data_IF_868370838541
#
_entry.id   IF_868370838541
#
_cell.length_a   1.000
_cell.length_b   1.000
_cell.length_c   1.000
_cell.angle_alpha   90.00
_cell.angle_beta   90.00
_cell.angle_gamma   90.00
#
_symmetry.space_group_name_H-M   'P 1'
#
loop_
_entity.id
_entity.type
_entity.pdbx_description
1 polymer ?
#
# COMPACT_ATOMS: atom_id res chain seq x y z
N UNK A 1 13.71 25.50 1.07
CA UNK A 1 13.11 25.21 0.40
C UNK A 1 13.45 24.77 0.32
N UNK A 2 13.51 24.22 0.65
CA UNK A 2 13.18 23.69 0.14
C UNK A 2 12.66 23.41 0.53
N UNK A 3 12.49 23.78 0.60
CA UNK A 3 11.92 22.73 1.34
C UNK A 3 10.68 22.58 0.99
N UNK A 4 10.55 22.95 0.80
CA UNK A 4 10.43 22.60 0.81
C UNK A 4 10.14 22.26 0.60
N UNK A 5 10.67 22.49 -0.10
CA UNK A 5 10.89 21.77 -0.90
C UNK A 5 10.06 20.72 -0.55
N UNK A 6 10.21 19.71 -0.47
CA UNK A 6 9.97 18.63 0.20
C UNK A 6 9.41 18.66 1.16
N UNK A 7 9.69 20.01 1.74
CA UNK A 7 8.34 20.26 2.81
C UNK A 7 6.81 19.81 3.29
N UNK A 8 6.36 19.53 1.58
CA UNK A 8 5.13 20.15 1.67
C UNK A 8 4.31 18.26 1.94
N UNK A 9 3.09 18.49 1.98
CA UNK A 9 2.22 16.98 2.18
C UNK A 9 2.53 16.32 1.05
N UNK A 10 3.11 15.14 1.02
CA UNK A 10 3.03 14.00 0.20
C UNK A 10 1.99 12.91 0.04
N UNK A 11 0.76 13.22 0.77
CA UNK A 11 -0.17 12.37 0.72
C UNK A 11 -1.56 13.46 0.79
N UNK A 12 -2.16 13.64 -0.34
CA UNK A 12 -3.24 14.43 -0.30
C UNK A 12 -4.38 14.50 0.96
N UNK A 13 -4.96 15.55 0.85
CA UNK A 13 -6.24 15.46 2.11
C UNK A 13 -7.30 14.79 1.72
N UNK A 14 -8.15 15.32 0.22
CA UNK A 14 -9.10 14.49 -0.43
C UNK A 14 -8.79 13.06 -0.97
N UNK A 15 -10.03 12.73 -1.64
CA UNK A 15 -9.77 11.09 -1.49
C UNK A 15 -8.83 11.03 -2.84
N UNK A 16 -8.53 10.39 -2.82
CA UNK A 16 -7.49 9.70 -4.08
C UNK A 16 -8.57 9.19 -5.39
N UNK A 17 -8.13 8.83 -6.86
CA UNK A 17 -8.73 8.24 -7.62
C UNK A 17 -8.43 7.09 -7.38
N UNK A 18 -9.76 6.09 -8.03
CA UNK A 18 -9.28 4.68 -8.03
C UNK A 18 -8.22 3.80 -8.38
N UNK A 19 -7.80 3.30 -7.27
CA UNK A 19 -6.39 2.75 -7.85
C UNK A 19 -4.75 3.50 -7.03
N UNK A 20 -5.56 4.12 -6.95
CA UNK A 20 -4.15 4.83 -6.20
C UNK A 20 -4.05 4.39 -4.68
N UNK A 21 -2.92 4.60 -4.33
CA UNK A 21 -2.73 4.27 -3.05
C UNK A 21 -1.01 4.58 -2.80
N UNK A 22 -1.11 5.13 -1.28
CA UNK A 22 0.34 5.75 -0.55
C UNK A 22 0.60 4.28 0.13
N UNK A 23 1.70 4.14 0.58
CA UNK A 23 2.42 2.92 1.43
C UNK A 23 3.70 3.60 2.08
N UNK A 24 4.36 3.62 3.40
CA UNK A 24 5.46 3.45 3.96
C UNK A 24 6.61 2.98 3.88
N UNK A 25 8.07 2.50 3.83
CA UNK A 25 9.01 1.43 3.37
C UNK A 25 10.12 1.80 3.44
N UNK A 26 10.78 1.11 3.83
CA UNK A 26 12.60 1.42 3.89
C UNK A 26 12.76 0.91 2.23
N UNK A 27 13.28 1.78 1.71
CA UNK A 27 13.76 1.87 0.40
C UNK A 27 15.20 0.93 0.31
N UNK A 28 15.77 1.03 -0.70
CA UNK A 28 17.12 0.12 -1.10
C UNK A 28 18.23 1.13 -0.01
N UNK A 29 18.22 2.20 -0.31
CA UNK A 29 19.27 2.97 0.62
C UNK A 29 18.95 3.00 1.94
N UNK A 30 18.32 1.99 2.36
CA UNK A 30 18.00 1.62 3.81
C UNK A 30 17.14 3.19 4.62
N UNK A 31 16.67 4.04 3.33
CA UNK A 31 15.72 5.31 4.62
C UNK A 31 14.37 4.76 4.01
N UNK A 32 13.69 5.51 5.01
CA UNK A 32 12.25 4.65 5.25
C UNK A 32 11.24 5.63 4.44
N UNK A 33 10.83 5.81 3.43
CA UNK A 33 10.11 6.89 2.53
C UNK A 33 8.56 6.64 1.96
N UNK A 34 8.09 7.47 1.41
CA UNK A 34 6.63 7.18 1.01
C UNK A 34 6.52 6.62 -0.79
N UNK A 35 5.72 5.74 -1.42
CA UNK A 35 5.58 5.00 -2.52
C UNK A 35 4.44 5.97 -2.64
N UNK A 36 4.06 5.86 -3.89
CA UNK A 36 2.62 6.02 -4.70
C UNK A 36 2.68 4.89 -5.33
N UNK A 37 1.41 4.15 -5.66
CA UNK A 37 1.03 3.33 -6.39
C UNK A 37 -0.39 3.88 -7.18
N UNK A 38 -0.38 3.84 -8.57
CA UNK A 38 -1.70 3.87 -9.43
C UNK A 38 -1.85 2.83 -10.30
N UNK A 39 -2.55 2.30 -10.49
CA UNK A 39 -3.21 1.38 -11.48
C UNK A 39 -4.57 1.90 -11.99
N UNK A 40 -4.39 0.81 -13.49
CA UNK A 40 -5.33 1.02 -14.20
C UNK A 40 -5.93 -0.04 -14.98
N UNK A 41 -6.95 -0.31 -15.84
CA UNK A 41 -7.14 -1.61 -15.44
C UNK A 41 -8.41 -1.33 -16.95
N UNK A 42 -7.71 -2.16 -18.09
CA UNK A 42 -8.79 -2.19 -19.08
C UNK A 42 -8.96 -3.66 -19.69
N UNK A 43 -10.24 -3.81 -21.00
CA UNK A 43 -10.38 -4.78 -21.43
C UNK A 43 -8.93 -5.64 -21.86
N UNK A 44 -9.28 -7.17 -21.66
CA UNK A 44 -7.97 -7.85 -21.75
C UNK A 44 -8.14 -9.51 -21.63
N UNK A 45 -7.05 -9.97 -21.14
CA UNK A 45 -7.11 -11.47 -20.82
C UNK A 45 -6.22 -11.77 -19.26
N UNK A 46 -6.02 -11.29 -18.70
CA UNK A 46 -5.13 -11.23 -17.45
C UNK A 46 -3.66 -11.03 -17.34
N UNK A 47 -3.78 -9.83 -17.85
CA UNK A 47 -2.02 -9.31 -18.26
C UNK A 47 -2.14 -8.50 -17.38
N UNK A 48 -1.02 -8.72 -16.57
CA UNK A 48 -0.27 -7.67 -15.27
C UNK A 48 1.54 -6.59 -15.66
N UNK A 49 1.09 -5.86 -16.06
CA UNK A 49 2.46 -4.99 -16.39
C UNK A 49 2.53 -3.60 -15.36
N UNK A 50 3.88 -3.56 -14.75
CA UNK A 50 4.43 -2.66 -13.87
C UNK A 50 5.18 -1.97 -14.84
N UNK A 51 5.34 -0.44 -13.99
CA UNK A 51 6.17 0.37 -14.54
C UNK A 51 6.78 1.45 -13.45
N UNK A 52 7.73 1.91 -13.18
CA UNK A 52 8.12 2.44 -12.24
C UNK A 52 9.41 1.41 -11.25
N UNK A 53 9.06 0.32 -11.14
CA UNK A 53 10.19 -0.73 -10.60
C UNK A 53 11.34 -0.71 -11.13
N UNK A 54 12.04 -0.35 -12.10
CA UNK A 54 12.82 -0.72 -13.01
C UNK A 54 13.28 -2.25 -12.83
N UNK A 55 14.41 -2.65 -12.10
CA UNK A 55 15.36 -3.91 -12.40
C UNK A 55 15.37 -4.58 -10.94
N UNK A 56 14.23 -3.79 -9.81
CA UNK A 56 14.51 -4.00 -8.76
C UNK A 56 13.53 -5.68 -8.76
N UNK A 57 14.98 -6.80 -8.06
CA UNK A 57 13.59 -7.31 -8.32
C UNK A 57 13.12 -8.45 -6.87
N UNK A 58 13.25 -7.87 -5.88
CA UNK A 58 12.46 -8.00 -4.48
C UNK A 58 10.96 -6.80 -4.93
N UNK A 59 11.63 -5.78 -5.34
CA UNK A 59 9.97 -4.94 -5.56
C UNK A 59 8.94 -6.22 -6.68
N UNK A 60 9.71 -6.29 -7.78
CA UNK A 60 8.79 -7.37 -8.90
C UNK A 60 8.21 -8.39 -7.96
N UNK A 61 9.25 -9.16 -7.51
CA UNK A 61 8.27 -10.51 -7.27
C UNK A 61 7.25 -10.08 -5.95
N UNK A 62 7.42 -8.90 -5.21
CA UNK A 62 6.33 -8.91 -4.21
C UNK A 62 5.09 -8.38 -4.69
N UNK A 63 5.40 -7.75 -5.77
CA UNK A 63 4.29 -6.94 -7.08
C UNK A 63 3.34 -8.45 -7.54
N UNK A 64 4.48 -9.30 -7.94
CA UNK A 64 3.75 -10.55 -8.69
C UNK A 64 3.22 -11.68 -7.47
N UNK A 65 3.51 -11.18 -6.25
CA UNK A 65 2.86 -12.02 -5.32
C UNK A 65 1.40 -11.53 -5.06
N UNK A 66 1.56 -10.12 -4.91
CA UNK A 66 0.11 -9.66 -4.88
C UNK A 66 -0.75 -10.26 -5.92
N UNK A 67 -0.22 -10.10 -7.19
CA UNK A 67 -0.83 -10.61 -8.71
C UNK A 67 -1.70 -12.10 -8.53
N UNK A 68 -0.89 -13.00 -8.14
CA UNK A 68 -0.83 -13.99 -7.83
C UNK A 68 -1.91 -14.08 -6.72
N UNK A 69 -2.10 -13.60 -5.34
CA UNK A 69 -2.86 -13.43 -4.55
C UNK A 69 -4.16 -13.31 -5.05
N UNK A 70 -4.41 -12.27 -6.15
CA UNK A 70 -5.44 -12.12 -6.41
C UNK A 70 -6.26 -13.20 -7.69
N UNK A 71 -5.53 -13.63 -8.25
CA UNK A 71 -6.06 -14.39 -9.05
C UNK A 71 -6.70 -16.09 -8.46
N UNK A 72 -5.48 -16.05 -7.22
CA UNK A 72 -6.19 -17.47 -6.14
C UNK A 72 -7.37 -17.01 -5.50
N UNK A 73 -7.18 -15.92 -5.13
CA UNK A 73 -8.45 -14.97 -4.17
C UNK A 73 -9.34 -14.04 -4.13
N UNK A 74 -9.18 -13.72 -5.25
CA UNK A 74 -10.25 -12.49 -5.43
C UNK A 74 -11.56 -12.94 -5.21
N UNK A 75 -12.11 -14.02 -5.31
CA UNK A 75 -13.47 -14.06 -5.12
C UNK A 75 -14.50 -13.82 -4.08
N UNK A 76 -13.05 -13.80 -3.00
CA UNK A 76 -13.13 -13.60 -1.46
C UNK A 76 -13.78 -12.39 -1.48
N UNK A 77 -13.22 -11.47 -2.11
CA UNK A 77 -13.40 -10.03 -1.84
C UNK A 77 -14.68 -9.79 -3.05
N UNK A 78 -14.49 -9.66 -3.99
CA UNK A 78 -15.66 -9.76 -5.02
C UNK A 78 -16.03 -10.66 -6.16
N UNK A 79 -17.13 -10.90 -6.41
CA UNK A 79 -17.25 -12.02 -7.66
C UNK A 79 -16.88 -10.52 -8.59
N UNK A 80 -16.78 -9.43 -8.35
CA UNK A 80 -16.74 -8.37 -9.97
C UNK A 80 -15.69 -8.18 -10.25
N UNK A 81 -14.15 -8.87 -9.48
CA UNK A 81 -12.82 -8.51 -9.71
C UNK A 81 -12.67 -9.68 -10.43
N UNK A 82 -11.89 -9.74 -11.60
CA UNK A 82 -11.82 -10.15 -12.83
C UNK A 82 -10.02 -10.06 -13.50
N UNK A 83 -9.67 -11.81 -13.27
CA UNK A 83 -8.28 -11.40 -13.64
C UNK A 83 -8.28 -12.07 -15.04
N UNK A 84 -9.32 -12.64 -15.45
CA UNK A 84 -9.08 -13.10 -16.95
C UNK A 84 -9.59 -12.62 -17.89
N UNK A 85 -10.40 -11.61 -17.75
CA UNK A 85 -10.75 -11.14 -18.66
C UNK A 85 -10.70 -8.99 -18.61
N UNK A 86 -9.46 -8.97 -17.67
CA UNK A 86 -9.20 -7.33 -18.02
C UNK A 86 -8.07 -7.63 -17.60
N UNK A 87 -6.73 -7.02 -17.93
CA UNK A 87 -5.79 -6.12 -17.90
C UNK A 87 -5.53 -5.42 -17.10
N UNK A 88 -4.43 -5.46 -16.09
CA UNK A 88 -3.76 -4.43 -15.15
C UNK A 88 -2.35 -3.49 -15.44
N UNK A 89 -2.60 -2.68 -15.02
CA UNK A 89 -1.17 -1.85 -14.92
C UNK A 89 -0.97 -1.30 -14.19
N UNK A 90 0.15 -1.12 -13.23
CA UNK A 90 0.20 -0.63 -12.27
C UNK A 90 1.96 0.73 -12.19
N UNK A 91 1.68 1.44 -12.15
CA UNK A 91 3.01 2.52 -12.09
C UNK A 91 3.23 2.43 -10.33
N UNK A 92 4.56 2.31 -10.09
CA UNK A 92 5.06 2.53 -8.78
C UNK A 92 6.13 4.28 -9.13
N UNK A 93 5.84 4.51 -7.57
CA UNK A 93 6.54 6.03 -7.86
C UNK A 93 7.15 6.14 -5.91
N UNK A 94 8.72 6.15 -6.51
CA UNK A 94 9.10 6.31 -5.01
C UNK A 94 9.23 8.15 -4.89
N UNK A 95 8.69 8.67 -4.42
CA UNK A 95 8.54 9.97 -4.05
C UNK A 95 9.32 10.73 -3.33
N UNK A 96 10.52 10.48 -2.68
CA UNK A 96 11.59 10.54 -1.90
C UNK A 96 12.80 10.28 -2.55
N UNK A 97 12.73 9.79 -3.69
CA UNK A 97 13.85 8.97 -4.01
C UNK A 97 15.03 8.33 -2.93
N UNK A 98 14.86 7.15 -2.80
CA UNK A 98 15.19 6.61 -1.34
C UNK A 98 15.32 4.63 -1.92
N UNK A 99 14.98 4.91 -3.17
CA UNK A 99 15.32 3.56 -3.86
C UNK A 99 14.00 2.68 -3.72
N UNK A 100 13.75 2.21 -4.77
CA UNK A 100 12.65 1.06 -4.75
C UNK A 100 12.59 0.65 -3.64
N UNK A 101 11.25 -0.40 -2.94
CA UNK A 101 11.25 -0.63 -1.50
C UNK A 101 10.69 -2.74 -2.32
N UNK A 102 10.76 -3.77 -1.18
CA UNK A 102 10.55 -5.16 -1.63
C UNK A 102 9.45 -5.05 -0.96
N UNK A 103 8.54 -3.83 -0.55
CA UNK A 103 7.71 -4.63 0.19
C UNK A 103 6.27 -3.72 -0.30
N UNK A 104 5.93 -3.99 -1.55
CA UNK A 104 4.78 -3.99 -1.99
C UNK A 104 3.46 -4.54 -2.81
N UNK A 105 3.64 -5.89 -1.75
CA UNK A 105 2.50 -7.55 -1.92
C UNK A 105 1.02 -6.31 -1.51
N UNK A 106 1.35 -5.82 -0.39
CA UNK A 106 -0.21 -5.66 0.07
C UNK A 106 -0.51 -4.38 -0.84
N UNK A 107 0.19 -2.77 -0.60
CA UNK A 107 0.06 -1.96 -0.97
C UNK A 107 -0.80 -2.22 -2.65
N UNK A 108 -0.17 -3.35 -3.19
CA UNK A 108 -0.30 -3.61 -4.67
C UNK A 108 -1.35 -4.45 -4.94
N UNK A 109 -2.07 -4.92 -3.95
CA UNK A 109 -3.40 -5.97 -4.15
C UNK A 109 -4.45 -4.59 -3.63
N UNK A 110 -3.84 -3.81 -2.66
CA UNK A 110 -5.33 -3.03 -2.66
C UNK A 110 -5.37 -1.57 -3.21
N UNK A 111 -4.50 -1.60 -4.36
CA UNK A 111 -4.33 -0.81 -5.81
C UNK A 111 -5.09 -1.06 -6.99
N UNK A 112 -4.86 -2.50 -6.73
CA UNK A 112 -5.19 -3.49 -8.06
C UNK A 112 -7.01 -3.35 -7.70
N UNK A 113 -7.67 -3.62 -6.41
CA UNK A 113 -8.86 -4.13 -5.62
C UNK A 113 -9.53 -2.68 -5.98
N UNK A 114 -8.69 -1.65 -5.64
CA UNK A 114 -9.15 -0.46 -5.98
C UNK A 114 -9.50 -0.35 -7.17
N UNK A 115 -8.99 -0.64 -7.99
CA UNK A 115 -9.12 -0.20 -10.15
C UNK A 115 -10.33 -1.27 -10.32
N UNK A 116 -10.21 -2.52 -9.54
CA UNK A 116 -11.38 -3.60 -9.76
C UNK A 116 -12.58 -2.91 -10.02
N UNK A 117 -13.24 -2.44 -8.55
CA UNK A 117 -14.12 -2.23 -7.61
C UNK A 117 -14.48 -0.60 -7.98
N UNK A 118 -13.29 -0.24 -9.13
CA UNK A 118 -14.05 1.26 -9.00
C UNK A 118 -14.46 2.51 -7.96
N UNK A 119 -13.23 1.89 -6.89
CA UNK A 119 -13.91 2.35 -5.73
C UNK A 119 -12.47 2.85 -5.42
N UNK A 120 -12.32 4.22 -4.53
CA UNK A 120 -10.47 4.88 -4.43
C UNK A 120 -10.85 4.43 -2.72
N UNK A 121 -9.63 4.34 -2.38
CA UNK A 121 -9.30 4.19 -0.92
C UNK A 121 -10.12 5.08 0.31
N UNK A 122 -9.69 5.33 1.27
CA UNK A 122 -9.92 6.13 2.37
C UNK A 122 -9.04 7.27 2.01
N UNK A 123 -9.83 8.57 1.98
CA UNK A 123 -8.42 9.77 2.03
C UNK A 123 -7.47 10.17 2.77
N UNK A 124 -6.45 10.15 2.56
CA UNK A 124 -4.96 10.11 3.99
C UNK A 124 -4.93 9.28 4.33
N UNK A 125 -4.95 7.81 3.38
CA UNK A 125 -4.86 6.39 4.17
C UNK A 125 -3.33 6.37 3.59
N UNK A 126 -2.56 5.47 4.61
CA UNK A 126 -0.91 4.96 4.43
C UNK A 126 -1.31 3.85 4.55
N UNK A 127 -0.96 2.81 3.51
CA UNK A 127 -1.39 1.39 4.15
C UNK A 127 0.13 0.86 4.08
N UNK A 128 0.51 0.38 5.25
CA UNK A 128 1.17 -0.54 6.51
C UNK A 128 1.71 -2.16 6.32
N UNK A 129 2.43 -2.49 6.29
CA UNK A 129 2.79 -4.13 6.61
C UNK A 129 2.73 -4.72 5.37
N UNK A 130 2.89 -6.05 4.94
CA UNK A 130 3.07 -7.14 3.93
C UNK A 130 2.46 -8.32 4.16
N UNK A 131 2.47 -8.75 2.72
CA UNK A 131 1.62 -10.19 3.10
C UNK A 131 2.56 -11.14 1.87
N UNK A 132 2.62 -12.41 2.16
CA UNK A 132 3.21 -13.53 1.98
C UNK A 132 2.05 -13.91 0.45
N UNK A 133 2.45 -14.62 -0.06
CA UNK A 133 1.42 -15.73 -1.78
C UNK A 133 0.69 -16.22 -0.92
N UNK A 134 0.43 -16.32 0.38
CA UNK A 134 -0.91 -17.61 0.92
C UNK A 134 -1.64 -16.16 1.71
N UNK A 135 -1.23 -15.15 2.01
CA UNK A 135 -2.12 -14.34 2.68
C UNK A 135 -1.67 -13.67 4.19
N UNK A 136 -0.41 -14.31 4.59
CA UNK A 136 0.06 -14.32 5.95
C UNK A 136 0.58 -12.42 6.25
N UNK A 137 0.40 -12.20 7.13
CA UNK A 137 0.18 -10.76 7.85
C UNK A 137 1.68 -10.75 7.94
N UNK A 138 2.63 -9.87 7.76
CA UNK A 138 4.13 -9.91 7.78
C UNK A 138 4.28 -8.30 8.35
N UNK A 139 4.20 -8.26 9.83
CA UNK A 139 4.32 -6.78 10.93
C UNK A 139 5.39 -5.58 10.01
N UNK A 140 5.33 -4.63 10.13
CA UNK A 140 6.03 -2.87 9.54
C UNK A 140 6.88 -3.44 10.72
N UNK A 141 8.64 -3.20 10.23
CA UNK A 141 10.13 -3.06 10.65
C UNK A 141 9.87 -1.86 10.97
N UNK A 142 10.52 -1.39 11.91
CA UNK A 142 10.92 0.01 12.27
C UNK A 142 9.86 0.80 12.85
N UNK A 143 8.77 0.09 13.66
CA UNK A 143 7.52 0.81 13.49
C UNK A 143 7.40 2.52 13.83
N UNK A 144 7.97 2.59 15.05
CA UNK A 144 8.26 4.16 15.37
C UNK A 144 8.66 5.05 14.43
N UNK A 145 9.69 4.73 13.67
CA UNK A 145 10.49 5.39 12.49
C UNK A 145 9.26 5.55 10.84
N UNK A 146 8.73 4.17 10.95
CA UNK A 146 7.83 4.74 9.80
C UNK A 146 6.18 5.24 10.44
N UNK A 147 5.76 5.42 11.19
CA UNK A 147 4.97 5.85 11.81
C UNK A 147 5.47 7.25 11.72
N UNK A 148 6.09 8.09 12.16
CA UNK A 148 6.96 9.76 12.15
C UNK A 148 7.19 9.46 10.49
N UNK A 149 7.60 8.91 9.63
CA UNK A 149 7.24 9.46 8.41
C UNK A 149 5.85 9.67 7.40
N UNK A 150 4.76 8.86 8.52
CA UNK A 150 3.66 9.01 7.98
C UNK A 150 2.59 9.88 8.35
N UNK A 151 2.98 10.61 9.43
CA UNK A 151 2.95 12.13 9.96
C UNK A 151 3.57 12.83 9.69
N UNK A 152 4.39 12.87 8.81
CA UNK A 152 5.15 14.26 8.15
C UNK A 152 4.75 14.14 7.01
N UNK A 153 4.45 13.32 6.36
CA UNK A 153 4.03 12.80 4.83
C UNK A 153 2.61 13.45 4.64
N UNK A 154 1.20 13.93 5.56
CA UNK A 154 -0.01 14.01 5.93
C UNK A 154 -0.73 13.00 5.81
N UNK A 155 -0.36 11.87 6.55
CA UNK A 155 -1.20 10.82 6.86
C UNK A 155 -2.25 11.09 7.56
N UNK A 156 -3.54 10.81 7.78
CA UNK A 156 -4.43 10.59 8.75
C UNK A 156 -4.82 9.48 9.21
N UNK A 157 -4.59 8.61 8.53
CA UNK A 157 -5.37 7.43 8.78
C UNK A 157 -4.07 6.05 8.23
N UNK A 158 -3.43 4.93 9.35
CA UNK A 158 -2.81 4.62 8.78
C UNK A 158 -3.40 3.05 8.89
N UNK A 159 -3.25 1.96 7.62
CA UNK A 159 -3.51 0.78 8.04
C UNK A 159 -2.90 -0.14 8.38
N UNK A 160 -2.80 -1.16 9.27
CA UNK A 160 -2.13 -1.51 9.98
C UNK A 160 -2.13 -2.94 10.50
N UNK A 161 -1.09 -3.90 10.33
CA UNK A 161 -1.72 -5.04 10.41
C UNK A 161 -1.72 -5.43 12.33
N UNK A 162 -2.58 -5.98 12.49
CA UNK A 162 -2.37 -6.43 13.97
C UNK A 162 -1.30 -7.45 14.43
N UNK A 163 -0.47 -7.57 13.99
CA UNK A 163 0.69 -8.84 13.84
C UNK A 163 2.00 -7.47 14.92
N UNK A 164 1.91 -5.90 14.49
CA UNK A 164 2.89 -5.43 14.89
C UNK A 164 2.32 -4.49 16.35
N UNK A 165 1.07 -5.07 16.67
CA UNK A 165 0.57 -4.58 17.96
C UNK A 165 1.65 -4.83 18.86
N UNK A 166 2.22 -5.85 19.08
CA UNK A 166 3.34 -6.07 19.77
C UNK A 166 4.85 -5.33 19.81
N UNK A 167 4.54 -4.44 19.03
CA UNK A 167 5.71 -3.08 18.77
C UNK A 167 5.17 -1.86 19.10
N UNK A 168 3.99 -2.22 20.22
CA UNK A 168 3.42 -0.35 20.08
C UNK A 168 4.11 -0.19 21.07
N UNK A 169 4.36 -0.55 22.13
CA UNK A 169 4.97 0.01 23.29
C UNK A 169 6.63 0.76 22.98
N UNK A 170 7.02 0.52 21.92
CA UNK A 170 8.29 0.91 21.26
C UNK A 170 7.82 2.15 20.85
N UNK A 171 6.42 2.77 20.24
CA UNK A 171 6.08 4.17 19.61
C UNK A 171 5.80 5.25 20.66
N UNK A 172 6.37 6.04 20.27
CA UNK A 172 5.65 6.95 21.56
C UNK A 172 3.97 7.79 21.90
N UNK A 173 3.72 7.52 22.63
CA UNK A 173 2.26 7.99 22.64
C UNK A 173 1.78 9.11 21.60
N UNK A 174 2.26 10.02 21.81
CA UNK A 174 1.79 11.49 21.00
C UNK A 174 1.62 10.33 19.48
N UNK A 175 2.71 9.96 18.90
CA UNK A 175 3.54 9.54 17.61
C UNK A 175 1.52 8.55 17.61
N UNK A 176 1.54 7.86 18.61
CA UNK A 176 0.48 6.41 18.41
C UNK A 176 -1.11 7.39 18.31
N UNK A 177 -1.47 8.20 18.93
CA UNK A 177 -2.49 9.38 18.96
C UNK A 177 -3.25 10.31 17.81
N UNK A 178 -1.71 10.27 16.57
CA UNK A 178 -1.61 11.38 15.98
C UNK A 178 -2.18 11.12 14.24
N UNK A 179 -3.11 9.40 14.42
CA UNK A 179 -3.45 8.88 13.51
C UNK A 179 -5.06 7.92 13.97
N UNK A 180 -5.62 7.76 13.13
CA UNK A 180 -6.00 7.58 13.09
C UNK A 180 -5.72 5.40 13.02
N UNK A 181 -5.75 4.74 13.78
CA UNK A 181 -5.19 3.31 13.02
C UNK A 181 -6.38 2.34 13.14
N UNK A 182 -5.91 2.02 11.78
CA UNK A 182 -6.89 0.95 11.53
C UNK A 182 -6.39 -0.60 11.15
N UNK A 183 -6.45 -1.59 12.20
CA UNK A 183 -5.73 -2.80 11.86
C UNK A 183 -6.63 -3.89 11.47
N UNK A 184 -5.65 -4.61 10.55
CA UNK A 184 -6.18 -5.59 9.57
C UNK A 184 -5.68 -7.01 10.08
N UNK A 185 -6.33 -7.50 9.43
CA UNK A 185 -5.90 -9.30 10.30
C UNK A 185 -6.16 -10.53 9.02
N UNK A 186 -6.00 -9.79 8.07
CA UNK A 186 -5.76 -10.57 6.31
C UNK A 186 -5.99 -9.43 5.73
N UNK A 187 -5.79 -10.08 4.58
CA UNK A 187 -5.28 -9.83 3.14
C UNK A 187 -6.23 -9.18 2.60
N UNK A 188 -7.84 -9.59 2.45
CA UNK A 188 -9.45 -9.44 2.70
C UNK A 188 -9.76 -8.19 3.60
N UNK A 189 -9.51 -8.40 4.63
CA UNK A 189 -9.84 -7.57 5.71
C UNK A 189 -9.06 -5.88 5.19
N UNK A 190 -7.80 -6.51 4.89
CA UNK A 190 -7.10 -5.29 4.89
C UNK A 190 -7.15 -4.10 3.17
N UNK A 191 -8.21 -4.71 2.32
CA UNK A 191 -8.23 -4.60 1.10
C UNK A 191 -9.78 -3.20 2.34
N UNK A 192 -11.04 -4.33 2.48
CA UNK A 192 -11.86 -4.22 2.64
C UNK A 192 -11.89 -2.62 3.70
N UNK A 193 -11.11 -2.88 4.52
CA UNK A 193 -10.71 -1.56 5.42
C UNK A 193 -9.90 -0.47 4.90
N UNK A 194 -8.97 -0.33 3.42
CA UNK A 194 -8.79 0.18 3.01
C UNK A 194 -9.56 1.30 1.56
N UNK A 195 -10.98 0.44 1.35
CA UNK A 195 -11.94 0.65 1.24
C UNK A 195 -12.97 1.55 1.65
N UNK A 196 -13.12 1.49 2.73
CA UNK A 196 -14.08 1.75 3.49
C UNK A 196 -15.49 1.04 3.47
N UNK A 197 -15.44 -0.39 3.37
CA UNK A 197 -16.69 -1.27 3.39
C UNK A 197 -16.13 -2.25 3.94
N UNK A 198 -17.49 -2.76 4.75
CA UNK A 198 -17.78 -3.91 5.35
C UNK A 198 -17.58 -5.29 4.84
#
# INVERSE_FOLDING_TARGET
>A
SVPEQGGGKLIPEGMCNPGQVYTVSQGKSGMIGVFRLESQMLPGNGKFERTGIGTDRDAKESSNTAFNFLKANGSRISGNISTTTKDYIINYQDLQGIGMTGKLALPTLIALCSIALGRPVQSSLVVLGEISISGTMIKVDELASTLQVCLDSGAKRVLIPSTSFVDFATVPPDLMSAFQLIPYQSAEDAVFKALGVE
#
